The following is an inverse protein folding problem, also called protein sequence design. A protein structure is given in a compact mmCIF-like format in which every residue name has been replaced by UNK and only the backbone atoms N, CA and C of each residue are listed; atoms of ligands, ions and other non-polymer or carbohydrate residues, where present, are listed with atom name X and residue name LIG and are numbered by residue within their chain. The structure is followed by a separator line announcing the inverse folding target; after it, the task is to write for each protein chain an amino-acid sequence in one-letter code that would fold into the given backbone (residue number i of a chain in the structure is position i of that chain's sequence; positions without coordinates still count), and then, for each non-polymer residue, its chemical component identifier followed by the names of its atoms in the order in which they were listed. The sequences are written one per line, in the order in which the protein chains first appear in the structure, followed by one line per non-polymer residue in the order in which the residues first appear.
data_IF_981035297519
#
_entry.id   IF_981035297519
#
_cell.length_a   1.000
_cell.length_b   1.000
_cell.length_c   1.000
_cell.angle_alpha   90.00
_cell.angle_beta   90.00
_cell.angle_gamma   90.00
#
_symmetry.space_group_name_H-M   'P 1'
#
loop_
_entity.id
_entity.type
_entity.pdbx_description
1 polymer ?
#
# COMPACT_ATOMS: atom_id res chain seq x y z
N UNK A 1 -8.48 14.72 -3.22
CA UNK A 1 -7.12 14.85 -3.51
C UNK A 1 -6.68 15.77 -4.42
N UNK A 2 -5.56 16.73 -4.51
CA UNK A 2 -5.35 17.67 -5.78
C UNK A 2 -3.67 17.13 -6.44
N UNK A 3 -4.08 17.16 -7.93
CA UNK A 3 -3.35 16.71 -8.52
C UNK A 3 -1.72 16.68 -8.63
N UNK A 4 -1.27 17.90 -7.78
CA UNK A 4 0.41 17.90 -7.05
C UNK A 4 0.40 17.63 -6.23
N UNK A 5 0.33 16.22 -5.54
CA UNK A 5 0.23 15.09 -4.25
C UNK A 5 0.86 13.86 -5.08
N UNK A 6 0.69 13.41 -6.42
CA UNK A 6 0.83 12.36 -6.71
C UNK A 6 2.23 12.73 -7.73
N UNK A 7 3.18 11.26 -7.21
CA UNK A 7 4.87 10.93 -7.90
C UNK A 7 4.50 10.08 -8.57
N UNK A 8 5.38 10.01 -9.86
CA UNK A 8 5.29 8.54 -10.51
C UNK A 8 7.01 8.00 -10.25
N UNK A 9 7.03 6.89 -9.64
CA UNK A 9 8.05 6.28 -8.72
C UNK A 9 8.92 4.92 -10.03
N UNK A 10 7.89 3.93 -10.36
CA UNK A 10 8.85 3.55 -11.50
C UNK A 10 7.20 2.85 -12.30
N UNK A 11 8.13 2.00 -13.22
CA UNK A 11 7.14 0.89 -13.95
C UNK A 11 7.67 -0.30 -14.73
N UNK A 12 6.66 -0.95 -14.55
CA UNK A 12 6.85 -2.51 -14.67
C UNK A 12 5.72 -2.82 -15.98
N UNK A 13 6.76 -3.79 -17.19
CA UNK A 13 5.83 -4.30 -17.73
C UNK A 13 5.13 -4.90 -17.45
N UNK A 14 3.70 -5.50 -17.67
CA UNK A 14 2.97 -6.38 -17.67
C UNK A 14 2.52 -7.32 -18.58
N UNK A 15 2.64 -8.01 -19.09
CA UNK A 15 2.80 -9.27 -19.73
C UNK A 15 0.99 -9.58 -20.48
N UNK A 16 -0.09 -9.42 -19.59
CA UNK A 16 -0.98 -10.00 -19.61
C UNK A 16 -2.56 -8.53 -19.23
N UNK A 17 -3.18 -8.11 -20.52
CA UNK A 17 -2.85 -8.17 -21.55
C UNK A 17 -1.60 -7.50 -22.59
N UNK A 18 -0.40 -7.31 -21.94
CA UNK A 18 0.15 -6.20 -22.65
C UNK A 18 0.11 -5.20 -22.34
N UNK A 19 0.58 -4.13 -21.10
CA UNK A 19 -0.08 -3.44 -20.13
C UNK A 19 1.52 -2.63 -19.76
N UNK A 20 1.55 -1.43 -19.63
CA UNK A 20 2.58 -0.65 -18.71
C UNK A 20 1.60 -0.43 -17.58
N UNK A 21 2.74 -0.78 -16.68
CA UNK A 21 2.01 0.00 -15.03
C UNK A 21 2.92 0.90 -14.76
N UNK A 22 2.16 1.61 -14.16
CA UNK A 22 3.28 3.39 -13.42
C UNK A 22 2.48 2.84 -12.76
N UNK A 23 3.57 2.70 -11.72
CA UNK A 23 3.26 3.05 -10.06
C UNK A 23 4.02 4.24 -9.55
N UNK A 24 2.27 4.72 -8.98
CA UNK A 24 2.70 6.03 -8.52
C UNK A 24 2.31 6.22 -7.11
N UNK A 25 3.05 7.03 -6.32
CA UNK A 25 2.77 7.44 -4.83
C UNK A 25 2.15 8.59 -4.52
N UNK A 26 0.98 8.99 -3.68
CA UNK A 26 0.13 10.09 -3.24
C UNK A 26 0.35 10.58 -1.98
N UNK A 27 0.35 11.40 -1.77
CA UNK A 27 0.15 12.02 -0.14
C UNK A 27 -0.85 13.01 0.00
N UNK A 28 -2.01 12.51 1.17
CA UNK A 28 -2.48 13.16 1.49
C UNK A 28 -2.68 14.47 2.57
N UNK A 29 -2.77 15.42 2.41
CA UNK A 29 -2.28 16.54 2.98
C UNK A 29 -3.11 17.23 3.58
N UNK A 30 -4.71 16.81 3.41
CA UNK A 30 -5.42 17.75 3.98
C UNK A 30 -5.77 17.04 5.10
N UNK A 31 -6.48 16.89 6.35
CA UNK A 31 -7.20 16.17 7.58
C UNK A 31 -8.68 16.60 7.26
N UNK A 32 -9.10 17.36 6.31
CA UNK A 32 -10.43 17.55 5.79
C UNK A 32 -11.02 16.01 5.98
N UNK A 33 -12.48 15.80 7.07
CA UNK A 33 -12.88 14.48 7.34
C UNK A 33 -13.67 14.00 6.35
N UNK A 34 -13.85 14.34 4.94
CA UNK A 34 -14.88 13.84 3.80
C UNK A 34 -13.39 13.14 3.11
N UNK A 35 -11.76 13.23 3.24
CA UNK A 35 -11.06 12.88 2.42
C UNK A 35 -10.48 12.10 2.99
N UNK A 36 -10.80 11.51 4.25
CA UNK A 36 -10.86 9.96 4.82
C UNK A 36 -11.65 8.77 4.42
N UNK A 37 -13.02 9.55 3.86
CA UNK A 37 -14.68 8.44 3.60
C UNK A 37 -13.89 8.12 2.03
N UNK A 38 -13.99 6.81 2.75
CA UNK A 38 -13.42 5.62 1.41
C UNK A 38 -14.88 5.09 0.61
N UNK A 39 -15.05 5.98 -0.62
CA UNK A 39 -16.85 5.42 -1.43
C UNK A 39 -15.96 4.36 -1.91
N UNK A 40 -16.50 3.33 -1.80
CA UNK A 40 -16.38 1.98 -3.16
C UNK A 40 -17.75 1.49 -4.12
N UNK A 41 -18.71 2.58 -3.87
CA UNK A 41 -20.06 2.15 -4.60
C UNK A 41 -19.91 2.83 -5.43
N UNK A 42 -18.90 3.84 -6.17
CA UNK A 42 -19.15 3.95 -7.44
C UNK A 42 -18.80 3.42 -8.42
N UNK A 43 -18.18 1.92 -8.58
CA UNK A 43 -17.87 1.08 -9.08
C UNK A 43 -17.70 -0.69 -8.23
N UNK A 44 -17.96 -1.15 -8.96
CA UNK A 44 -17.98 -2.52 -7.97
C UNK A 44 -16.85 -3.52 -8.54
N UNK A 45 -15.47 -2.93 -8.50
CA UNK A 45 -14.16 -3.54 -8.81
C UNK A 45 -13.40 -4.02 -7.73
N UNK A 46 -14.04 -3.17 -6.65
CA UNK A 46 -13.14 -3.75 -5.37
C UNK A 46 -14.34 -3.99 -4.19
N UNK A 47 -13.90 -5.73 -3.63
CA UNK A 47 -14.43 -6.38 -2.50
C UNK A 47 -14.58 -5.99 -1.37
N UNK A 48 -13.01 -5.49 -1.37
CA UNK A 48 -13.19 -4.50 0.49
C UNK A 48 -12.00 -3.80 -0.01
N UNK A 49 -12.15 -2.37 1.08
CA UNK A 49 -11.09 -1.28 0.74
C UNK A 49 -10.76 -0.76 2.37
N UNK A 50 -9.91 -0.44 2.80
CA UNK A 50 -9.70 -0.40 4.17
C UNK A 50 -8.61 0.72 4.44
N UNK A 51 -8.61 1.73 5.73
CA UNK A 51 -7.41 2.47 5.82
C UNK A 51 -6.11 1.60 6.72
N UNK A 52 -4.78 1.19 6.38
CA UNK A 52 -3.88 0.56 7.28
C UNK A 52 -3.07 1.51 7.71
N UNK A 53 -2.58 0.80 8.86
CA UNK A 53 -1.39 1.64 9.71
C UNK A 53 -0.19 0.68 9.33
N UNK A 54 0.82 1.91 9.06
CA UNK A 54 1.99 1.86 8.34
C UNK A 54 2.84 0.76 9.56
N UNK A 55 2.76 0.77 10.36
CA UNK A 55 3.33 -0.36 11.89
C UNK A 55 3.02 -1.54 11.23
N UNK A 56 1.69 -2.08 11.12
CA UNK A 56 1.28 -3.29 10.74
C UNK A 56 1.71 -3.77 9.40
N UNK A 57 1.23 -3.26 8.13
CA UNK A 57 2.22 -3.44 7.14
C UNK A 57 3.51 -3.55 7.53
N UNK A 58 4.18 -2.72 8.08
CA UNK A 58 5.62 -3.01 7.93
C UNK A 58 6.34 -4.25 8.93
N UNK A 59 5.07 -4.54 10.06
CA UNK A 59 5.25 -5.99 10.49
C UNK A 59 5.02 -7.50 9.26
N UNK A 60 4.02 -7.05 8.57
CA UNK A 60 4.01 -7.97 7.73
C UNK A 60 4.49 -7.94 6.86
N UNK A 61 5.02 -7.33 5.95
CA UNK A 61 6.72 -7.30 5.02
C UNK A 61 7.63 -8.23 5.89
N UNK A 62 7.90 -7.83 7.12
CA UNK A 62 9.26 -8.64 7.89
C UNK A 62 8.58 -9.80 8.11
N UNK A 63 7.52 -10.10 8.23
CA UNK A 63 7.25 -11.38 8.53
C UNK A 63 6.68 -12.17 7.39
N UNK A 64 6.42 -11.98 6.27
CA UNK A 64 6.04 -12.32 4.77
C UNK A 64 7.60 -12.97 4.57
N UNK A 65 8.91 -12.38 4.94
CA UNK A 65 10.13 -13.04 5.24
C UNK A 65 10.16 -14.48 5.41
N UNK A 66 9.50 -14.24 6.89
CA UNK A 66 9.31 -15.52 7.49
C UNK A 66 8.44 -16.69 6.58
N UNK A 67 8.50 -17.24 5.99
CA UNK A 67 7.42 -17.78 5.21
C UNK A 67 6.55 -19.01 5.93
N UNK A 68 5.43 -18.50 5.56
CA UNK A 68 4.51 -19.66 5.96
C UNK A 68 4.49 -20.61 7.02
N UNK A 69 5.29 -20.44 7.86
CA UNK A 69 4.89 -21.11 9.11
C UNK A 69 5.72 -20.78 10.52
N UNK A 70 5.30 -19.46 10.88
CA UNK A 70 4.96 -18.88 12.09
C UNK A 70 4.12 -18.79 11.99
N UNK A 71 3.03 -19.55 12.58
CA UNK A 71 2.16 -19.78 13.56
C UNK A 71 2.36 -18.70 14.99
N UNK A 72 2.68 -17.47 14.66
CA UNK A 72 2.28 -16.77 16.01
C UNK A 72 1.10 -16.57 16.41
N UNK A 73 0.34 -16.83 17.68
CA UNK A 73 -0.89 -16.69 17.97
C UNK A 73 -1.45 -14.93 18.67
N UNK A 74 -1.18 -14.27 17.29
CA UNK A 74 -2.08 -13.20 17.05
C UNK A 74 -2.69 -12.91 16.57
N UNK A 75 -4.40 -12.35 16.51
CA UNK A 75 -5.14 -12.19 15.47
C UNK A 75 -5.01 -11.03 14.66
N UNK A 76 -3.71 -10.87 14.22
CA UNK A 76 -3.92 -10.49 12.80
C UNK A 76 -4.45 -11.10 11.51
N UNK A 77 -5.44 -10.49 11.14
CA UNK A 77 -6.40 -10.63 9.67
C UNK A 77 -4.84 -11.51 8.65
N UNK A 78 -5.23 -12.34 8.29
CA UNK A 78 -3.93 -13.37 7.48
C UNK A 78 -3.95 -12.01 6.49
N UNK A 79 -3.70 -11.32 5.99
CA UNK A 79 -3.93 -10.49 4.87
C UNK A 79 -2.26 -10.80 4.08
N UNK A 80 -2.71 -11.17 2.57
CA UNK A 80 -1.34 -11.27 1.65
C UNK A 80 -0.77 -10.08 1.18
N UNK A 81 0.39 -10.17 1.15
CA UNK A 81 1.24 -8.85 0.27
C UNK A 81 1.93 -9.11 -0.51
N UNK A 82 1.58 -8.36 -2.32
CA UNK A 82 2.23 -9.03 -3.13
C UNK A 82 3.52 -9.12 -3.06
N UNK A 83 4.18 -10.30 -4.27
CA UNK A 83 5.28 -10.58 -4.17
C UNK A 83 6.22 -8.99 -4.14
N UNK A 84 7.86 -9.22 -3.29
CA UNK A 84 8.50 -7.79 -3.34
C UNK A 84 8.85 -7.45 -4.83
N UNK A 85 8.89 -8.26 -5.19
CA UNK A 85 9.21 -8.46 -7.30
C UNK A 85 8.07 -7.62 -7.66
N UNK A 86 6.68 -7.32 -7.35
CA UNK A 86 5.78 -6.58 -8.19
C UNK A 86 6.28 -5.49 -7.82
N UNK A 87 5.39 -4.60 -8.49
CA UNK A 87 5.33 -3.19 -8.38
C UNK A 87 4.33 -2.27 -7.69
N UNK A 88 3.36 -3.46 -6.96
CA UNK A 88 2.84 -3.48 -6.02
C UNK A 88 3.46 -3.28 -4.79
N UNK A 89 3.88 -4.46 -4.49
CA UNK A 89 4.93 -5.15 -3.14
C UNK A 89 6.14 -3.84 -3.23
N UNK A 90 6.56 -3.54 -3.61
CA UNK A 90 7.72 -2.21 -3.78
C UNK A 90 6.95 -1.03 -3.23
N UNK A 91 5.97 -0.47 -4.05
CA UNK A 91 5.56 0.31 -3.75
C UNK A 91 4.49 0.56 -2.23
N UNK A 92 4.05 -0.28 -1.89
CA UNK A 92 3.89 -0.41 -0.10
C UNK A 92 4.87 -0.46 0.11
N UNK A 93 6.37 -1.48 0.24
CA UNK A 93 7.29 -0.88 0.89
C UNK A 93 7.72 0.48 0.82
N UNK A 94 8.00 0.88 0.15
CA UNK A 94 8.34 2.45 -0.04
C UNK A 94 7.41 3.69 0.54
N UNK A 95 6.33 3.04 0.80
CA UNK A 95 5.29 4.14 1.45
C UNK A 95 5.18 3.64 2.56
N UNK A 96 5.50 2.42 3.09
CA UNK A 96 6.35 2.36 5.04
C UNK A 96 7.30 3.08 4.92
N UNK A 97 8.17 3.32 4.12
CA UNK A 97 9.65 3.68 4.65
C UNK A 97 9.42 5.31 4.63
N UNK A 98 8.18 5.83 3.41
CA UNK A 98 8.12 6.98 3.46
C UNK A 98 7.23 7.74 4.79
N UNK A 99 6.82 6.40 5.24
CA UNK A 99 5.46 7.26 6.82
C UNK A 99 6.69 7.05 7.73
N UNK A 100 7.67 5.93 8.13
CA UNK A 100 8.83 6.63 9.04
C UNK A 100 9.60 7.78 9.03
N UNK A 101 9.91 8.38 7.47
CA UNK A 101 10.75 9.34 7.40
C UNK A 101 9.92 10.71 7.81
N UNK A 102 8.97 10.37 7.61
CA UNK A 102 7.73 11.78 7.96
C UNK A 102 7.75 11.78 9.44
N UNK A 103 7.77 10.47 10.16
CA UNK A 103 7.43 10.32 11.44
C UNK A 103 8.92 10.86 12.21
N UNK A 104 9.75 10.67 11.70
CA UNK A 104 11.43 11.09 12.32
C UNK A 104 11.55 12.95 12.21
N UNK A 105 10.51 13.56 11.56
CA UNK A 105 10.68 14.97 11.43
C UNK A 105 9.95 15.70 12.19
N UNK A 106 9.21 15.22 13.13
CA UNK A 106 8.60 15.58 14.42
C UNK A 106 9.13 14.95 15.95
#
# INVERSE_FOLDING_TARGET
MRERDVKIIESQPWPFPANIMIGCMAILRDEQTDDRKINVHLDDELEHVSWFDSENVSKVIKGADIGILSKSDTEVEEWFLPSPESVAGRLIGRAVDACSDLRGKF
#
